data_IF_052633745492
#
_entry.id   IF_052633745492
#
_cell.length_a   1.000
_cell.length_b   1.000
_cell.length_c   1.000
_cell.angle_alpha   90.00
_cell.angle_beta   90.00
_cell.angle_gamma   90.00
#
_symmetry.space_group_name_H-M   'P 1'
#
loop_
_entity.id
_entity.type
_entity.pdbx_description
1 polymer ?
#
# COMPACT_ATOMS: atom_id res chain seq x y z
N UNK A 1 5.95 -14.84 3.37
CA UNK A 1 7.04 -16.14 2.73
C UNK A 1 5.59 -16.80 1.82
N UNK A 2 4.72 -17.21 2.93
CA UNK A 2 4.11 -18.85 2.04
C UNK A 2 2.82 -17.96 1.11
N UNK A 3 2.48 -16.83 1.32
CA UNK A 3 2.05 -15.84 0.24
C UNK A 3 2.40 -16.36 -0.82
N UNK A 4 4.03 -16.15 -1.35
CA UNK A 4 5.02 -15.83 -2.08
C UNK A 4 5.29 -17.08 -3.16
N UNK A 5 4.88 -18.23 -2.19
CA UNK A 5 4.61 -19.72 -2.39
C UNK A 5 3.96 -19.85 -3.62
N UNK A 6 2.79 -19.62 -2.99
CA UNK A 6 1.29 -19.67 -3.11
C UNK A 6 1.02 -19.10 -4.85
N UNK A 7 1.37 -17.69 -5.01
CA UNK A 7 1.68 -16.61 -6.03
C UNK A 7 2.09 -17.49 -7.10
N UNK A 8 3.63 -17.76 -6.42
CA UNK A 8 4.68 -18.38 -7.62
C UNK A 8 4.64 -19.28 -8.54
N UNK A 9 2.92 -20.83 -7.45
CA UNK A 9 3.10 -21.92 -7.65
C UNK A 9 1.39 -21.54 -8.81
N UNK A 10 0.72 -20.44 -8.72
CA UNK A 10 -0.58 -20.15 -9.18
C UNK A 10 -0.72 -19.26 -10.43
N UNK A 11 -0.03 -18.77 -10.70
CA UNK A 11 0.73 -17.38 -11.57
C UNK A 11 2.18 -17.29 -12.54
N UNK A 12 2.65 -18.78 -11.91
CA UNK A 12 3.95 -18.51 -12.59
C UNK A 12 5.04 -17.73 -12.42
N UNK A 13 6.12 -17.43 -12.90
CA UNK A 13 7.64 -16.83 -13.01
C UNK A 13 6.82 -15.25 -13.57
N UNK A 14 6.41 -15.33 -14.79
CA UNK A 14 5.83 -13.95 -15.44
C UNK A 14 4.43 -13.50 -15.12
N UNK A 15 3.61 -14.16 -14.48
CA UNK A 15 2.87 -13.71 -13.37
C UNK A 15 3.37 -13.33 -12.38
N UNK A 16 4.34 -13.73 -11.50
CA UNK A 16 4.90 -13.08 -10.75
C UNK A 16 5.91 -11.53 -11.02
N UNK A 17 6.47 -11.48 -12.11
CA UNK A 17 6.64 -10.26 -12.15
C UNK A 17 5.89 -9.32 -12.53
N UNK A 18 3.96 -9.35 -13.23
CA UNK A 18 3.34 -8.90 -12.97
C UNK A 18 2.80 -8.72 -11.75
N UNK A 19 2.25 -9.01 -10.84
CA UNK A 19 2.40 -8.63 -9.41
C UNK A 19 3.28 -8.16 -9.03
N UNK A 20 4.16 -8.40 -9.40
CA UNK A 20 5.76 -7.25 -8.53
C UNK A 20 5.64 -6.11 -8.87
N UNK A 21 5.17 -5.76 -10.18
CA UNK A 21 5.20 -4.28 -10.58
C UNK A 21 4.07 -3.94 -10.60
N UNK A 22 2.60 -4.65 -10.06
CA UNK A 22 1.86 -3.65 -9.37
C UNK A 22 1.52 -3.17 -8.30
N UNK A 23 2.46 -4.80 -7.49
CA UNK A 23 2.51 -3.95 -6.09
C UNK A 23 3.52 -2.53 -5.98
N UNK A 24 4.82 -2.80 -6.78
CA UNK A 24 5.74 -1.65 -7.02
C UNK A 24 4.94 -0.32 -6.97
N UNK A 25 4.18 -0.09 -8.26
CA UNK A 25 3.24 1.07 -8.02
C UNK A 25 2.50 1.33 -7.00
N UNK A 26 1.87 0.70 -6.04
CA UNK A 26 1.47 0.60 -4.50
C UNK A 26 2.51 1.41 -3.71
N UNK A 27 3.31 0.34 -3.78
CA UNK A 27 4.97 0.55 -2.81
C UNK A 27 5.20 2.31 -3.17
N UNK A 28 5.55 2.77 -4.19
CA UNK A 28 6.13 4.13 -4.54
C UNK A 28 4.87 5.24 -3.92
N UNK A 29 4.01 4.67 -3.92
CA UNK A 29 2.88 6.02 -3.27
C UNK A 29 2.25 5.91 -1.99
N UNK A 30 3.30 4.35 -0.84
CA UNK A 30 3.22 4.44 0.39
C UNK A 30 3.92 5.74 1.05
N UNK A 31 5.13 5.72 1.06
CA UNK A 31 6.23 6.69 1.53
C UNK A 31 4.80 8.61 1.65
N UNK A 32 4.23 8.43 0.86
CA UNK A 32 3.18 9.63 0.95
C UNK A 32 2.35 9.64 1.56
N UNK A 33 1.51 8.64 2.21
CA UNK A 33 1.17 7.57 3.60
C UNK A 33 1.69 7.51 4.53
N UNK A 34 2.96 8.34 4.69
CA UNK A 34 3.53 8.60 6.04
C UNK A 34 3.77 10.16 6.31
N UNK A 35 3.25 11.23 4.86
CA UNK A 35 3.76 12.68 5.39
C UNK A 35 2.95 13.09 6.43
N UNK A 36 1.70 12.77 6.83
CA UNK A 36 0.97 13.24 8.18
C UNK A 36 1.03 11.98 9.50
N UNK A 37 1.06 10.68 9.28
CA UNK A 37 1.48 10.22 10.42
C UNK A 37 2.29 10.19 11.24
N UNK A 38 3.73 10.20 11.07
CA UNK A 38 4.58 10.29 11.74
C UNK A 38 4.82 11.54 12.56
N UNK A 39 4.65 12.95 11.72
CA UNK A 39 3.98 14.15 12.83
C UNK A 39 3.03 14.03 13.62
N UNK A 40 1.73 13.40 13.11
CA UNK A 40 0.59 13.40 13.86
C UNK A 40 1.01 12.36 15.01
N UNK A 41 1.64 11.11 14.84
CA UNK A 41 2.23 10.73 16.62
C UNK A 41 2.90 11.49 17.41
N UNK A 42 3.49 11.87 16.75
CA UNK A 42 4.51 12.91 17.71
C UNK A 42 3.48 14.03 18.00
N UNK A 43 2.74 14.75 17.65
CA UNK A 43 1.50 15.65 18.26
C UNK A 43 0.87 15.14 19.06
N UNK A 44 0.62 13.67 19.13
CA UNK A 44 -0.90 13.24 19.61
C UNK A 44 -0.20 13.04 21.31
N UNK A 45 1.22 13.01 21.37
CA UNK A 45 2.00 12.86 22.65
C UNK A 45 2.09 14.37 23.27
N UNK A 46 2.68 15.14 22.19
CA UNK A 46 2.84 16.23 23.13
C UNK A 46 1.89 17.39 23.39
N UNK A 47 0.31 16.97 23.82
CA UNK A 47 -0.45 17.47 23.90
C UNK A 47 -1.93 18.37 23.47
N UNK A 48 -1.44 18.24 21.69
CA UNK A 48 -2.44 18.30 20.60
C UNK A 48 -3.82 17.37 21.09
N UNK A 49 -4.72 18.10 21.03
CA UNK A 49 -6.56 18.02 20.87
C UNK A 49 -6.35 16.16 20.04
N UNK A 50 -5.98 15.12 20.46
CA UNK A 50 -5.94 13.75 19.54
C UNK A 50 -7.00 14.17 18.29
N UNK A 51 -8.26 14.37 18.42
CA UNK A 51 -9.46 14.38 17.37
C UNK A 51 -8.67 15.60 16.08
N UNK A 52 -8.54 16.44 16.67
CA UNK A 52 -8.03 17.61 15.69
C UNK A 52 -6.38 17.09 15.04
N UNK A 53 -5.51 16.51 15.52
CA UNK A 53 -4.37 16.04 14.92
C UNK A 53 -4.74 14.61 13.79
N UNK A 54 -5.42 13.71 14.46
CA UNK A 54 -6.41 12.48 13.47
C UNK A 54 -6.94 13.16 12.63
N UNK A 55 -7.79 13.90 12.46
CA UNK A 55 -8.82 14.33 11.45
C UNK A 55 -8.20 15.41 10.64
N UNK A 56 -6.79 15.89 11.03
CA UNK A 56 -5.96 16.47 10.30
C UNK A 56 -5.24 15.66 9.83
N UNK A 57 -5.06 14.76 9.95
CA UNK A 57 -3.67 13.51 9.18
C UNK A 57 -4.36 12.87 8.27
N UNK A 58 -6.33 12.68 8.37
CA UNK A 58 -6.84 11.88 7.81
C UNK A 58 -7.04 12.47 6.29
N UNK A 59 -7.63 14.06 6.80
CA UNK A 59 -7.88 14.84 5.42
C UNK A 59 -6.64 15.11 4.67
N UNK A 60 -5.31 15.20 4.74
CA UNK A 60 -4.48 15.10 4.13
C UNK A 60 -3.84 13.65 3.23
N UNK A 61 -4.47 12.87 4.11
CA UNK A 61 -4.16 11.63 3.37
C UNK A 61 -4.68 11.56 2.23
N UNK A 62 -6.06 11.72 2.27
CA UNK A 62 -6.64 11.27 1.34
C UNK A 62 -7.07 12.63 0.47
N UNK A 63 -6.77 14.51 0.72
CA UNK A 63 -6.14 14.86 -0.12
C UNK A 63 -4.45 14.52 -1.91
N UNK A 64 -4.10 13.43 -0.65
CA UNK A 64 -2.77 12.81 -1.64
C UNK A 64 -2.96 11.37 -2.11
N UNK A 65 -3.95 10.71 -1.66
CA UNK A 65 -3.56 9.20 -1.99
C UNK A 65 -4.85 9.40 -3.03
N UNK A 66 -5.98 9.89 -2.42
CA UNK A 66 -7.36 9.88 -4.00
C UNK A 66 -6.83 9.93 -5.10
N UNK A 67 -6.17 11.58 -5.60
CA UNK A 67 -6.17 11.65 -6.55
C UNK A 67 -5.04 11.13 -7.43
N UNK A 68 -4.11 10.55 -6.52
CA UNK A 68 -2.99 9.51 -6.98
C UNK A 68 -3.76 8.47 -7.85
N UNK A 69 -4.54 7.69 -6.56
CA UNK A 69 -5.31 6.91 -7.45
C UNK A 69 -6.11 7.11 -8.38
N UNK A 70 -6.87 8.03 -8.59
CA UNK A 70 -7.37 8.69 -9.98
C UNK A 70 -6.68 8.87 -10.65
N UNK A 71 -5.66 9.50 -10.47
CA UNK A 71 -4.17 9.46 -11.40
C UNK A 71 -3.83 8.19 -12.56
N UNK A 72 -3.23 7.25 -11.58
CA UNK A 72 -2.65 6.14 -11.59
C UNK A 72 -3.67 5.23 -12.47
N UNK A 73 -5.43 5.41 -12.22
CA UNK A 73 -6.36 4.59 -12.84
C UNK A 73 -6.52 5.20 -14.00
N UNK A 74 -6.71 6.83 -14.08
CA UNK A 74 -6.54 7.14 -15.71
C UNK A 74 -5.32 6.68 -16.77
N UNK A 75 -4.02 7.09 -15.43
CA UNK A 75 -2.77 6.44 -17.04
C UNK A 75 -2.88 4.84 -16.98
N UNK A 76 -3.81 4.14 -16.65
CA UNK A 76 -3.69 2.53 -16.28
C UNK A 76 -3.14 1.92 -17.59
N UNK A 77 -4.03 2.78 -18.96
CA UNK A 77 -3.08 1.79 -20.24
C UNK A 77 -2.07 1.98 -20.74
N UNK A 78 -1.49 3.22 -20.13
CA UNK A 78 0.05 3.50 -20.43
C UNK A 78 0.73 3.08 -19.46
N UNK A 79 0.33 2.84 -18.48
CA UNK A 79 1.04 2.03 -17.42
C UNK A 79 0.90 0.71 -17.42
N UNK A 80 0.23 0.05 -18.18
CA UNK A 80 -0.54 -1.53 -18.46
C UNK A 80 0.79 -1.72 -19.59
N UNK A 81 1.21 -0.95 -20.37
CA UNK A 81 1.64 -1.19 -21.81
C UNK A 81 3.26 -0.85 -20.74
N UNK A 82 3.52 0.10 -20.36
CA UNK A 82 5.20 0.18 -19.99
C UNK A 82 5.37 -1.15 -18.64
N UNK A 83 4.40 -1.46 -17.87
CA UNK A 83 5.08 -2.42 -16.91
C UNK A 83 4.73 -4.00 -17.85
N UNK A 84 4.64 -4.24 -18.76
CA UNK A 84 3.85 -5.43 -19.50
C UNK A 84 2.26 -6.09 -18.75
N UNK A 85 1.58 -5.82 -18.44
CA UNK A 85 0.16 -5.98 -17.44
C UNK A 85 -1.20 -5.73 -18.24
N UNK A 86 -1.83 -5.96 -17.60
CA UNK A 86 -3.43 -5.57 -17.87
C UNK A 86 -3.92 -4.15 -17.40
N UNK A 87 -4.75 -3.68 -18.15
CA UNK A 87 -5.75 -2.45 -17.65
C UNK A 87 -6.26 -2.94 -16.07
N UNK A 88 -6.50 -4.19 -16.12
CA UNK A 88 -7.69 -4.60 -14.68
C UNK A 88 -6.41 -4.91 -13.72
N UNK A 89 -5.09 -5.18 -13.95
CA UNK A 89 -3.81 -5.37 -12.88
C UNK A 89 -3.66 -3.65 -12.13
N UNK A 90 -3.49 -2.56 -13.17
CA UNK A 90 -3.49 -1.55 -12.51
C UNK A 90 -4.28 -0.85 -12.23
N UNK A 91 -5.49 -1.05 -12.79
CA UNK A 91 -6.54 -0.55 -11.81
C UNK A 91 -7.27 -1.03 -10.61
N UNK A 92 -6.85 -2.55 -10.44
CA UNK A 92 -7.33 -2.68 -9.20
C UNK A 92 -6.30 -2.55 -8.60
N UNK A 93 -5.05 -2.48 -8.37
CA UNK A 93 -3.63 -2.11 -7.74
C UNK A 93 -3.81 -0.60 -7.32
N UNK A 94 -4.63 0.05 -8.32
CA UNK A 94 -4.69 1.78 -7.72
C UNK A 94 -5.75 2.09 -6.45
N UNK A 95 -6.71 0.89 -6.47
CA UNK A 95 -7.52 0.96 -5.41
C UNK A 95 -7.17 0.51 -4.10
N UNK A 96 -6.04 -0.17 -4.08
CA UNK A 96 -5.10 -0.23 -2.56
C UNK A 96 -4.75 0.62 -2.03
N UNK A 97 -4.44 1.90 -3.18
CA UNK A 97 -4.00 3.19 -2.14
C UNK A 97 -5.46 4.18 -1.64
N UNK A 98 -6.64 3.53 -1.77
CA UNK A 98 -7.52 4.26 -1.24
C UNK A 98 -8.02 2.93 0.10
N UNK A 99 -7.73 1.83 -0.03
CA UNK A 99 -7.75 1.10 1.23
C UNK A 99 -6.55 1.25 2.16
N UNK A 100 -5.85 1.28 2.01
CA UNK A 100 -4.43 1.71 2.55
C UNK A 100 -4.94 2.61 3.98
N UNK A 101 -5.31 3.78 3.15
CA UNK A 101 -5.51 5.17 4.41
C UNK A 101 -5.88 5.04 5.62
N UNK A 102 -7.53 4.26 5.71
CA UNK A 102 -7.82 4.68 7.41
C UNK A 102 -6.87 3.14 7.64
N UNK A 103 -6.13 2.10 7.07
CA UNK A 103 -5.48 1.15 7.69
C UNK A 103 -4.02 2.05 8.59
N UNK A 104 -3.14 2.60 7.50
CA UNK A 104 -2.04 3.50 7.75
C UNK A 104 -2.30 4.24 9.53
N UNK A 105 -3.50 5.44 9.07
CA UNK A 105 -3.98 6.32 10.21
C UNK A 105 -4.45 5.38 11.40
N UNK A 106 -5.40 4.19 11.58
CA UNK A 106 -6.15 3.64 12.75
C UNK A 106 -4.72 2.78 13.13
N UNK A 107 -4.01 2.11 12.69
CA UNK A 107 -2.88 1.49 13.13
C UNK A 107 -2.03 2.23 14.01
N UNK A 108 -1.60 3.37 13.28
CA UNK A 108 -0.91 4.71 13.94
C UNK A 108 -1.80 5.67 15.47
N UNK A 109 -3.35 5.62 15.23
CA UNK A 109 -4.21 6.06 16.12
C UNK A 109 -3.68 5.01 17.45
N UNK A 110 -4.00 3.29 16.88
CA UNK A 110 -3.34 2.41 18.24
C UNK A 110 -2.14 2.68 18.97
N UNK A 111 -1.15 2.93 17.64
CA UNK A 111 0.44 2.74 18.52
C UNK A 111 0.61 4.12 19.36
N UNK A 112 -0.21 5.37 19.19
CA UNK A 112 0.13 6.47 19.72
C UNK A 112 -1.10 5.76 21.28
N UNK A 113 -2.03 5.37 21.59
CA UNK A 113 -2.28 4.82 22.14
C UNK A 113 -2.38 3.98 23.00
N UNK A 114 -1.10 3.25 22.83
CA UNK A 114 -0.81 2.21 22.70
C UNK A 114 -1.24 0.95 23.20
N UNK A 115 -2.22 0.81 22.40
CA UNK A 115 -3.13 -0.42 22.03
C UNK A 115 -2.57 -1.23 21.25
N UNK A 116 -1.71 -2.28 21.60
CA UNK A 116 -0.64 -3.23 20.83
C UNK A 116 -2.01 -4.15 20.34
N UNK A 117 -2.61 -4.54 21.58
CA UNK A 117 -3.50 -5.88 21.30
C UNK A 117 -4.85 -5.51 20.00
N UNK A 118 -5.09 -4.59 19.91
CA UNK A 118 -5.82 -4.57 18.55
C UNK A 118 -5.13 -4.29 17.48
N UNK A 119 -3.72 -3.44 17.22
CA UNK A 119 -3.19 -3.53 16.10
C UNK A 119 -2.37 -4.62 15.81
N UNK A 120 -2.28 -5.23 17.07
CA UNK A 120 -1.98 -6.94 16.38
C UNK A 120 -3.02 -7.53 15.92
N UNK A 121 -4.37 -7.64 16.64
CA UNK A 121 -4.87 -8.04 16.02
C UNK A 121 -5.59 -8.09 14.67
N UNK A 122 -5.68 -6.72 14.20
CA UNK A 122 -6.04 -6.02 12.87
C UNK A 122 -4.83 -6.67 12.00
N UNK A 123 -3.26 -6.45 12.47
CA UNK A 123 -2.51 -7.27 11.13
C UNK A 123 -2.39 -8.51 11.05
N UNK A 124 -2.96 -9.91 12.35
CA UNK A 124 -3.29 -10.76 12.07
C UNK A 124 -3.61 -10.78 10.91
N UNK A 125 -5.29 -10.65 11.46
CA UNK A 125 -6.27 -10.47 10.63
C UNK A 125 -6.37 -10.42 8.73
N UNK A 126 -5.94 -8.99 8.74
CA UNK A 126 -5.13 -8.88 7.33
C UNK A 126 -4.02 -9.65 6.95
N UNK A 127 -3.63 -10.50 7.58
CA UNK A 127 -2.91 -11.48 6.79
C UNK A 127 -3.19 -12.79 6.58
N UNK A 128 -3.97 -13.07 7.48
CA UNK A 128 -4.99 -14.33 6.99
C UNK A 128 -5.70 -14.57 5.94
N UNK A 129 -6.51 -13.26 6.52
CA UNK A 129 -7.19 -13.02 5.43
C UNK A 129 -6.83 -12.79 3.92
N UNK A 130 -5.65 -12.14 3.62
CA UNK A 130 -4.92 -12.32 2.48
C UNK A 130 -4.78 -13.69 2.28
N UNK A 131 -4.60 -14.71 3.06
CA UNK A 131 -3.77 -16.37 2.45
C UNK A 131 -5.41 -16.70 1.81
N UNK A 132 -6.07 -16.28 2.95
CA UNK A 132 -7.84 -17.03 2.61
C UNK A 132 -8.32 -16.24 1.16
N UNK A 133 -8.37 -15.12 0.80
CA UNK A 133 -8.47 -14.53 -0.43
C UNK A 133 -7.81 -15.11 -1.66
N UNK A 134 -6.70 -15.35 -1.55
CA UNK A 134 -5.65 -15.77 -2.20
C UNK A 134 -5.57 -17.06 -2.44
N UNK A 135 -6.04 -18.03 -1.52
CA UNK A 135 -6.20 -19.59 -1.82
C UNK A 135 -7.93 -19.57 -2.19
N UNK A 136 -8.55 -18.59 -2.24
CA UNK A 136 -10.32 -18.64 -3.12
C UNK A 136 -10.68 -18.43 -3.83
N UNK A 137 -9.97 -17.16 -4.30
CA UNK A 137 -9.64 -16.45 -5.57
C UNK A 137 -8.87 -16.92 -6.74
N UNK A 138 -7.37 -16.36 -6.26
CA UNK A 138 -6.35 -16.81 -7.00
C UNK A 138 -6.00 -18.12 -7.55
N UNK A 139 -6.04 -19.29 -6.75
CA UNK A 139 -5.69 -20.75 -6.97
C UNK A 139 -6.61 -21.63 -8.19
N UNK A 140 -8.00 -20.96 -8.11
CA UNK A 140 -8.75 -21.99 -8.97
C UNK A 140 -8.88 -21.18 -10.04
N UNK A 141 -8.45 -19.99 -10.13
CA UNK A 141 -8.46 -19.30 -11.44
C UNK A 141 -7.35 -19.17 -12.43
N UNK A 142 -6.01 -19.13 -11.25
CA UNK A 142 -4.84 -18.88 -12.11
C UNK A 142 -4.33 -17.82 -12.80
N UNK A 143 -5.50 -16.52 -12.26
CA UNK A 143 -5.28 -15.06 -12.43
C UNK A 143 -4.31 -14.15 -11.90
N UNK A 144 -3.28 -13.46 -12.80
CA UNK A 144 -3.01 -12.41 -11.79
C UNK A 144 -3.63 -11.20 -11.05
N UNK A 145 -4.99 -11.09 -11.76
CA UNK A 145 -5.99 -10.22 -11.49
C UNK A 145 -6.56 -10.55 -9.90
N UNK A 146 -6.97 -11.78 -9.76
CA UNK A 146 -7.72 -12.34 -8.73
C UNK A 146 -5.89 -12.20 -7.68
N UNK A 147 -5.12 -12.68 -7.97
CA UNK A 147 -3.61 -12.41 -6.66
C UNK A 147 -4.20 -10.64 -6.50
N UNK A 148 -4.12 -9.76 -7.29
CA UNK A 148 -4.27 -8.65 -6.36
C UNK A 148 -5.65 -8.29 -6.33
N UNK A 149 -6.82 -8.83 -6.57
CA UNK A 149 -8.16 -8.71 -5.87
C UNK A 149 -7.69 -8.97 -4.17
N UNK A 150 -7.16 -10.02 -4.14
CA UNK A 150 -7.10 -10.78 -2.87
C UNK A 150 -6.55 -10.06 -2.01
N UNK A 151 -4.99 -9.33 -2.76
CA UNK A 151 -4.62 -8.19 -1.94
C UNK A 151 -5.39 -6.87 -1.44
N UNK A 152 -6.01 -6.56 -2.44
CA UNK A 152 -6.93 -5.21 -1.96
C UNK A 152 -7.93 -5.49 -1.07
N UNK A 153 -8.69 -6.81 -1.14
CA UNK A 153 -9.63 -7.18 -0.33
C UNK A 153 -9.36 -7.44 1.01
N UNK A 154 -7.82 -7.71 1.55
CA UNK A 154 -7.17 -8.17 2.04
C UNK A 154 -7.04 -6.68 3.00
N UNK A 155 -7.20 -5.74 2.03
CA UNK A 155 -6.66 -4.08 3.03
C UNK A 155 -7.65 -3.53 2.81
N UNK A 156 -8.82 -3.96 2.13
CA UNK A 156 -10.11 -2.94 2.41
C UNK A 156 -10.87 -3.77 3.57
N UNK A 157 -10.75 -5.20 4.20
CA UNK A 157 -10.83 -5.60 5.47
C UNK A 157 -10.84 -4.87 6.78
N UNK A 158 -8.90 -4.47 6.47
CA UNK A 158 -8.14 -4.20 7.40
C UNK A 158 -9.05 -2.75 8.06
N UNK A 159 -8.86 -1.59 6.58
CA UNK A 159 -9.47 -0.46 6.76
C UNK A 159 -10.80 -0.61 6.94
N UNK A 160 -12.00 -1.37 7.12
CA UNK A 160 -13.17 -1.50 8.10
C UNK A 160 -12.88 -1.60 9.27
N UNK A 161 -11.99 -2.80 9.44
CA UNK A 161 -11.66 -2.31 11.12
C UNK A 161 -10.82 -1.12 11.63
N UNK A 162 -9.93 -0.96 10.71
CA UNK A 162 -9.55 0.35 11.01
C UNK A 162 -10.71 1.68 11.53
N UNK A 163 -11.60 1.70 10.38
CA UNK A 163 -12.77 2.96 10.47
C UNK A 163 -13.51 3.11 11.84
N UNK A 164 -13.63 1.87 12.84
CA UNK A 164 -13.79 2.39 14.02
C UNK A 164 -13.12 3.12 15.11
N UNK A 165 -11.72 3.19 14.75
CA UNK A 165 -11.03 4.17 15.83
C UNK A 165 -10.29 5.69 15.07
N UNK A 166 -11.19 5.81 13.71
CA UNK A 166 -10.88 7.07 12.76
C UNK A 166 -11.67 7.76 13.68
N UNK A 167 -11.24 9.10 13.90
CA UNK A 167 -12.55 10.47 14.27
C UNK A 167 -12.96 11.17 12.71
N UNK A 168 -14.01 11.79 12.84
CA UNK A 168 -14.13 12.45 11.79
C UNK A 168 -13.20 13.63 10.97
N UNK A 169 -12.72 13.77 9.60
CA UNK A 169 -11.84 14.85 9.31
C UNK A 169 -12.15 15.71 9.82
N UNK A 170 -10.87 16.83 10.49
CA UNK A 170 -10.98 17.96 11.11
C UNK A 170 -9.77 18.33 10.12
N UNK A 171 -10.23 19.64 9.48
CA UNK A 171 -9.15 20.18 8.94
C UNK A 171 -8.25 21.27 9.61
N UNK A 172 -6.99 21.43 9.95
CA UNK A 172 -6.29 22.82 10.87
C UNK A 172 -5.32 22.73 10.20
N UNK A 173 -5.42 24.07 9.25
CA UNK A 173 -4.25 24.50 9.32
C UNK A 173 -2.60 24.95 9.47
N UNK A 174 -2.71 25.19 10.48
CA UNK A 174 -1.52 25.09 11.65
C UNK A 174 -1.02 23.61 11.75
N UNK A 175 -2.06 22.54 11.65
CA UNK A 175 -1.14 21.83 11.82
C UNK A 175 -0.66 21.09 10.52
N UNK A 176 -1.67 21.17 9.41
CA UNK A 176 -1.28 20.76 7.64
C UNK A 176 -0.16 21.23 7.22
N UNK A 177 0.33 22.65 7.89
CA UNK A 177 1.35 23.24 7.34
C UNK A 177 3.07 22.39 7.84
N UNK A 178 2.77 22.12 9.26
CA UNK A 178 3.31 21.72 10.82
C UNK A 178 3.43 20.44 9.77
N UNK A 179 2.53 19.54 9.34
CA UNK A 179 2.50 18.16 8.75
C UNK A 179 3.54 17.85 7.26
N UNK A 180 3.64 18.73 6.83
CA UNK A 180 3.68 19.14 5.22
C UNK A 180 5.33 19.72 5.09
N UNK A 181 5.49 20.50 6.20
CA UNK A 181 7.36 20.45 6.52
C UNK A 181 8.00 19.63 7.26
N UNK A 182 7.47 19.00 8.29
CA UNK A 182 8.07 17.89 9.06
C UNK A 182 8.09 16.74 8.05
N UNK A 183 6.78 15.98 7.38
CA UNK A 183 6.63 15.25 6.55
C UNK A 183 7.37 14.92 5.24
N UNK A 184 7.91 16.42 4.25
CA UNK A 184 8.10 16.29 2.87
C UNK A 184 9.68 15.83 2.89
N UNK A 185 10.39 15.78 4.45
CA UNK A 185 11.90 15.34 4.46
C UNK A 185 11.80 13.96 4.26
N UNK A 186 10.56 13.47 5.08
CA UNK A 186 10.52 11.95 5.34
C UNK A 186 10.31 11.18 4.29
N UNK A 187 9.17 11.53 3.41
CA UNK A 187 8.91 11.19 2.32
C UNK A 187 9.69 11.25 1.30
N UNK A 188 10.56 12.35 0.82
CA UNK A 188 11.88 12.38 0.13
C UNK A 188 13.03 11.12 0.43
N UNK A 189 13.06 10.99 1.51
CA UNK A 189 14.24 9.93 2.14
C UNK A 189 13.20 8.64 1.72
N UNK A 190 12.23 8.16 2.13
CA UNK A 190 11.69 7.21 1.70
C UNK A 190 11.52 6.80 0.80
N UNK A 191 10.73 7.65 -0.01
CA UNK A 191 10.45 7.50 -1.45
C UNK A 191 12.13 7.35 -2.46
N UNK A 192 13.14 8.02 -2.10
CA UNK A 192 14.51 7.64 -3.00
C UNK A 192 14.60 6.48 -2.30
N UNK A 193 14.10 5.56 -0.85
CA UNK A 193 14.96 4.16 -1.16
C UNK A 193 13.72 3.22 -1.80
N UNK A 194 12.76 3.58 -1.78
CA UNK A 194 11.55 2.93 -2.43
C UNK A 194 12.28 2.80 -3.67
N UNK A 195 12.26 4.03 -4.15
CA UNK A 195 13.07 3.55 -6.00
C UNK A 195 14.42 2.94 -6.33
N UNK A 196 15.50 3.02 -5.18
CA UNK A 196 16.75 2.21 -5.36
C UNK A 196 16.44 0.92 -5.05
N UNK A 197 15.28 0.24 -4.16
CA UNK A 197 14.84 -1.10 -3.79
C UNK A 197 14.62 -1.56 -4.96
N UNK A 198 13.42 -0.64 -5.56
CA UNK A 198 12.79 -1.25 -6.97
C UNK A 198 13.64 -1.60 -8.41
N UNK A 199 14.15 -0.27 -8.46
CA UNK A 199 15.53 -0.61 -9.40
C UNK A 199 16.55 -1.78 -9.49
N UNK A 200 16.79 -2.39 -7.78
CA UNK A 200 17.39 -3.55 -7.68
C UNK A 200 16.82 -4.52 -8.40
N UNK A 201 15.53 -4.58 -7.87
CA UNK A 201 14.49 -5.45 -8.07
C UNK A 201 14.04 -5.98 -9.51
N UNK A 202 14.45 -4.99 -9.82
CA UNK A 202 14.01 -4.78 -11.59
C UNK A 202 15.35 -4.89 -12.87
N UNK A 203 16.46 -4.20 -11.86
CA UNK A 203 17.76 -5.14 -12.38
C UNK A 203 17.90 -6.38 -12.37
N UNK A 204 17.73 -6.84 -11.37
CA UNK A 204 18.14 -8.65 -10.92
C UNK A 204 16.82 -9.33 -11.81
N UNK A 205 15.59 -8.85 -11.77
CA UNK A 205 14.73 -9.71 -12.39
C UNK A 205 15.28 -9.66 -14.29
N UNK A 206 16.00 -8.62 -14.76
CA UNK A 206 16.71 -8.31 -16.28
C UNK A 206 17.68 -9.45 -16.01
N UNK A 207 18.70 -9.06 -14.78
CA UNK A 207 19.49 -10.41 -15.19
C UNK A 207 19.31 -12.11 -15.06
N UNK A 208 18.00 -12.45 -14.27
CA UNK A 208 17.46 -13.59 -13.80
C UNK A 208 17.05 -14.32 -15.34
N UNK A 209 16.54 -13.40 -15.81
CA UNK A 209 16.04 -13.55 -17.42
C UNK A 209 16.57 -13.67 -18.61
N UNK A 210 17.58 -12.92 -18.33
CA UNK A 210 18.83 -13.39 -19.09
C UNK A 210 19.47 -14.10 -19.06
N UNK A 211 19.77 -15.09 -17.73
CA UNK A 211 20.00 -16.03 -17.43
C UNK A 211 19.18 -17.59 -17.74
N UNK A 212 17.91 -17.44 -17.70
CA UNK A 212 16.85 -18.61 -18.41
C UNK A 212 17.11 -18.70 -19.94
N UNK A 213 17.52 -17.66 -20.76
CA UNK A 213 17.81 -17.54 -22.19
C UNK A 213 19.11 -18.47 -22.52
N UNK A 214 19.67 -18.94 -21.58
CA UNK A 214 21.02 -19.54 -21.94
C UNK A 214 21.24 -20.84 -20.98
N UNK A 215 20.07 -21.19 -20.12
CA UNK A 215 20.59 -22.42 -19.73
C UNK A 215 19.15 -23.18 -19.65
N UNK A 216 18.20 -22.75 -20.14
CA UNK A 216 16.91 -23.72 -20.85
C UNK A 216 16.65 -23.96 -22.90
N UNK A 217 18.00 -24.33 -22.85
CA UNK A 217 17.66 -25.42 -24.24
C UNK A 217 18.47 -26.20 -24.47
#
# INVERSE_FOLDING_TARGET
>A
FLGGIVIARTVGPEGVGIVASAWALVELAKPWGTLSVMPAIRRSFQAGDPKMVWGTSLAMHLAVMVPAAIGIIALSPVLADVLDSTVSVVAISATMLLAVIPVSIGLAVLDSRKDFRARNIIVIVTNVSYLVFLIVLAVPTGSVEAVVAANVLSTALASVLCLRYLTRPVLDRPLARYFVSFGARTVAILFSNQVVFWLGVALTTASLGASSGGIYR
#
